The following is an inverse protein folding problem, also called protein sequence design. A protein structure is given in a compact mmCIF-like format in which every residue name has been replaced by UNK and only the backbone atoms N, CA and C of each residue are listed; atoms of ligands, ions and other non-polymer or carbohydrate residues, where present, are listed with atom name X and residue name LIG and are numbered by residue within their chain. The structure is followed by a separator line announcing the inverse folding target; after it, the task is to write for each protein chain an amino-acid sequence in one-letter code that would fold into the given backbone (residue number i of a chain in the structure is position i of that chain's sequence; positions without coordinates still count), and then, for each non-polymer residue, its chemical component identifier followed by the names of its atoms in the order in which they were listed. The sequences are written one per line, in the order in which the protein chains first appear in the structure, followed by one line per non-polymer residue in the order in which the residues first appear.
data_IF_961774418347
#
_entry.id   IF_961774418347
#
_cell.length_a   1.000
_cell.length_b   1.000
_cell.length_c   1.000
_cell.angle_alpha   90.00
_cell.angle_beta   90.00
_cell.angle_gamma   90.00
#
_symmetry.space_group_name_H-M   'P 1'
#
loop_
_entity.id
_entity.type
_entity.pdbx_description
1 polymer ?
#
# COMPACT_ATOMS: atom_id res chain seq x y z
N UNK A 1 -25.42 -9.22 6.07
CA UNK A 1 -24.43 -9.74 4.64
C UNK A 1 -23.66 -8.62 3.88
N UNK A 2 -24.64 -8.11 3.33
CA UNK A 2 -23.92 -7.18 1.82
C UNK A 2 -22.84 -5.88 2.94
N UNK A 3 -23.26 -5.21 4.08
CA UNK A 3 -23.00 -4.29 4.92
C UNK A 3 -21.29 -5.11 5.36
N UNK A 4 -21.23 -6.65 5.53
CA UNK A 4 -19.84 -7.48 6.47
C UNK A 4 -19.28 -7.35 5.14
N UNK A 5 -19.72 -7.68 4.26
CA UNK A 5 -18.46 -7.67 2.81
C UNK A 5 -18.62 -6.15 2.27
N UNK A 6 -19.05 -5.20 2.20
CA UNK A 6 -18.62 -3.86 1.77
C UNK A 6 -17.43 -3.89 3.00
N UNK A 7 -17.32 -3.89 4.50
CA UNK A 7 -16.71 -3.44 5.44
C UNK A 7 -14.97 -3.94 4.75
N UNK A 8 -14.95 -5.32 4.84
CA UNK A 8 -13.64 -6.21 3.79
C UNK A 8 -12.87 -5.63 2.95
N UNK A 9 -14.36 -5.49 2.17
CA UNK A 9 -13.15 -5.36 0.95
C UNK A 9 -12.88 -3.12 1.03
N UNK A 10 -13.55 -2.74 1.82
CA UNK A 10 -12.99 -1.35 2.34
C UNK A 10 -11.63 -1.54 3.13
N UNK A 11 -11.79 -2.14 4.28
CA UNK A 11 -10.28 -2.97 4.63
C UNK A 11 -9.61 -3.06 4.14
N UNK A 12 -9.76 -4.11 2.43
CA UNK A 12 -8.72 -4.59 1.83
C UNK A 12 -7.98 -3.57 0.89
N UNK A 13 -9.13 -2.39 0.55
CA UNK A 13 -8.69 -1.45 -0.34
C UNK A 13 -8.03 -0.14 0.25
N UNK A 14 -7.96 0.20 1.44
CA UNK A 14 -6.95 0.30 2.90
C UNK A 14 -5.92 0.00 2.76
N UNK A 15 -5.90 -0.95 2.98
CA UNK A 15 -4.31 -1.44 3.36
C UNK A 15 -3.76 -1.59 1.80
N UNK A 16 -4.59 -1.75 0.55
CA UNK A 16 -3.45 -1.86 -0.45
C UNK A 16 -2.95 0.11 -0.47
N UNK A 17 -3.76 1.02 -0.33
CA UNK A 17 -3.52 2.29 -0.56
C UNK A 17 -2.35 2.51 0.51
N UNK A 18 -2.16 2.06 1.59
CA UNK A 18 -1.27 2.12 2.68
C UNK A 18 0.22 1.90 2.17
N UNK A 19 0.09 0.58 1.39
CA UNK A 19 1.33 0.02 0.86
C UNK A 19 1.51 1.21 0.16
N UNK A 20 1.13 0.98 -1.25
CA UNK A 20 1.41 2.72 -1.81
C UNK A 20 2.30 3.53 -1.44
N UNK A 21 1.39 4.04 -0.38
CA UNK A 21 1.75 5.44 -0.02
C UNK A 21 3.30 5.05 1.21
N UNK A 22 3.32 3.88 1.86
CA UNK A 22 4.81 3.80 1.99
C UNK A 22 5.87 3.33 1.17
N UNK A 23 5.28 2.96 0.37
CA UNK A 23 6.67 2.85 -1.24
C UNK A 23 6.88 4.17 -1.81
N UNK A 24 5.70 5.04 -1.66
CA UNK A 24 5.83 5.94 -2.67
C UNK A 24 6.90 6.70 -1.64
N UNK A 25 6.92 7.51 -0.54
CA UNK A 25 7.87 8.29 0.81
C UNK A 25 9.10 7.47 0.69
N UNK A 26 9.01 6.05 0.97
CA UNK A 26 10.84 5.41 0.72
C UNK A 26 11.80 5.87 -0.04
N UNK A 27 10.83 6.13 -1.53
CA UNK A 27 11.83 6.39 -2.61
C UNK A 27 12.87 5.35 -3.26
N UNK A 28 12.62 4.01 -2.61
CA UNK A 28 13.93 2.89 -2.36
C UNK A 28 12.93 1.81 -2.39
N UNK A 29 13.54 0.68 -3.04
CA UNK A 29 13.11 -0.52 -2.52
C UNK A 29 13.12 -0.92 -1.01
N UNK A 30 11.93 -1.13 -0.60
CA UNK A 30 11.77 -1.82 0.98
C UNK A 30 11.40 -3.37 0.77
N UNK A 31 12.01 -3.89 2.26
CA UNK A 31 12.37 -5.17 2.47
C UNK A 31 10.55 -5.49 3.21
N UNK A 32 9.97 -6.35 2.64
CA UNK A 32 8.32 -6.77 2.67
C UNK A 32 8.34 -7.23 3.92
N UNK A 33 8.97 -7.63 5.25
CA UNK A 33 9.00 -7.56 6.70
C UNK A 33 8.87 -6.02 7.17
N UNK A 34 9.87 -5.06 6.70
CA UNK A 34 9.67 -4.04 7.01
C UNK A 34 8.54 -3.25 6.68
N UNK A 35 8.09 -3.58 5.28
CA UNK A 35 7.03 -2.98 5.06
C UNK A 35 5.58 -3.24 6.01
N UNK A 36 5.32 -4.49 6.31
CA UNK A 36 4.40 -5.78 6.92
C UNK A 36 4.41 -4.13 8.87
N UNK A 37 5.50 -4.46 8.97
CA UNK A 37 5.90 -3.82 10.30
C UNK A 37 5.60 -2.76 10.35
N UNK A 38 6.02 -1.58 9.76
CA UNK A 38 5.14 -0.03 9.14
C UNK A 38 3.67 0.07 9.14
N UNK A 39 3.28 -0.76 8.30
CA UNK A 39 1.16 -1.31 8.24
C UNK A 39 1.11 -1.41 9.99
N UNK A 40 1.54 -1.89 10.71
CA UNK A 40 1.25 -2.88 11.64
C UNK A 40 1.89 -1.75 13.36
N UNK A 41 2.19 -0.41 12.79
CA UNK A 41 2.79 0.18 14.35
C UNK A 41 2.13 0.71 14.88
N UNK A 42 0.90 0.97 14.30
CA UNK A 42 -0.38 1.42 15.14
C UNK A 42 -1.15 0.22 15.70
N UNK A 43 -1.23 0.27 17.04
CA UNK A 43 -2.14 -1.15 17.44
C UNK A 43 -3.60 -1.31 17.05
N UNK A 44 -3.86 -0.17 16.42
CA UNK A 44 -5.48 -0.21 15.79
C UNK A 44 -5.97 -0.96 14.65
N UNK A 45 -4.53 -0.71 13.82
CA UNK A 45 -4.45 -1.19 12.25
C UNK A 45 -3.54 -2.54 12.13
N UNK A 46 -4.33 -3.68 12.97
CA UNK A 46 -3.94 -5.32 12.95
C UNK A 46 -4.16 -5.67 11.53
N UNK A 47 -3.48 -5.96 10.83
CA UNK A 47 -3.61 -6.73 9.52
C UNK A 47 -2.70 -8.23 9.96
N UNK A 48 -3.92 -8.90 9.65
CA UNK A 48 -3.08 -10.40 9.11
C UNK A 48 -1.91 -10.25 7.89
N UNK A 49 -0.92 -11.17 8.32
CA UNK A 49 -0.22 -11.34 7.02
C UNK A 49 -0.24 -12.00 6.29
N UNK A 50 -1.62 -12.74 5.82
CA UNK A 50 -2.32 -13.46 5.11
C UNK A 50 -2.82 -12.17 3.75
N UNK A 51 -3.51 -11.32 4.47
CA UNK A 51 -4.04 -10.07 3.82
C UNK A 51 -3.31 -8.87 3.07
N UNK A 52 -2.15 -9.22 4.14
CA UNK A 52 -1.04 -8.13 3.90
C UNK A 52 -0.24 -8.80 2.05
N UNK A 53 -0.15 -9.70 2.14
CA UNK A 53 0.41 -10.85 0.82
C UNK A 53 -0.73 -10.59 0.00
N UNK A 54 -2.67 -11.43 0.00
CA UNK A 54 -2.72 -10.75 -0.97
C UNK A 54 -2.64 -9.42 -1.62
N UNK A 55 -2.94 -8.48 -0.76
CA UNK A 55 -2.52 -7.16 -1.15
C UNK A 55 -1.69 -7.08 -1.98
N UNK A 56 0.11 -7.54 -1.27
CA UNK A 56 0.83 -7.16 -2.22
C UNK A 56 0.99 -7.84 -3.97
N UNK A 57 0.35 -9.17 -3.96
CA UNK A 57 -0.23 -10.09 -5.28
C UNK A 57 -0.86 -9.35 -5.77
N UNK A 58 -1.96 -8.27 -5.54
CA UNK A 58 -2.57 -7.29 -6.10
C UNK A 58 -2.11 -5.87 -6.87
N UNK A 59 -1.29 -5.53 -6.15
CA UNK A 59 -0.59 -4.93 -5.80
C UNK A 59 0.69 -5.23 -7.32
N UNK A 60 1.21 -6.02 -7.45
CA UNK A 60 2.55 -6.67 -8.37
C UNK A 60 2.55 -5.97 -9.37
N UNK A 61 1.20 -5.41 -10.28
CA UNK A 61 1.47 -4.59 -11.58
C UNK A 61 2.18 -3.47 -11.40
N UNK A 62 1.96 -2.81 -9.85
CA UNK A 62 2.92 -1.43 -9.12
C UNK A 62 4.31 -1.76 -8.69
N UNK A 63 4.53 -3.22 -8.19
CA UNK A 63 5.56 -3.31 -7.66
C UNK A 63 6.49 -3.96 -8.07
N UNK A 64 7.77 -3.89 -8.21
CA UNK A 64 8.39 -4.94 -8.61
C UNK A 64 9.03 -5.93 -7.77
N UNK A 65 9.78 -6.69 -7.50
CA UNK A 65 10.01 -7.60 -6.58
C UNK A 65 12.06 -7.66 -7.06
N UNK A 66 13.03 -7.29 -6.26
CA UNK A 66 14.38 -7.46 -6.19
C UNK A 66 14.61 -8.42 -5.28
N UNK A 67 15.88 -9.33 -5.59
CA UNK A 67 16.75 -10.09 -4.71
C UNK A 67 16.19 -9.70 -3.36
N UNK A 68 15.72 -10.89 -2.37
CA UNK A 68 15.93 -10.47 -1.07
C UNK A 68 14.96 -10.15 -0.77
N UNK A 69 13.44 -10.12 -1.35
CA UNK A 69 12.14 -9.90 -0.76
C UNK A 69 11.89 -8.67 -0.65
N UNK A 70 12.92 -7.53 -1.55
CA UNK A 70 12.32 -5.89 -1.90
C UNK A 70 11.79 -5.98 -2.41
N UNK A 71 10.71 -4.52 -2.51
CA UNK A 71 9.85 -4.30 -3.23
C UNK A 71 9.95 -3.07 -3.70
N UNK A 72 9.63 -2.28 -4.72
CA UNK A 72 10.20 -1.17 -5.72
C UNK A 72 8.60 -0.55 -6.60
N UNK A 73 8.57 0.46 -6.77
CA UNK A 73 7.45 1.09 -8.01
C UNK A 73 7.98 0.62 -9.42
N UNK A 74 7.30 0.46 -10.43
CA UNK A 74 7.98 -0.52 -11.11
C UNK A 74 8.39 0.70 -12.20
N UNK A 75 7.88 1.79 -12.17
CA UNK A 75 8.04 2.70 -13.36
C UNK A 75 7.83 4.09 -12.40
N UNK A 76 9.07 4.75 -12.34
CA UNK A 76 8.72 6.34 -12.17
C UNK A 76 7.85 7.62 -12.76
N UNK A 77 7.09 6.90 -13.82
CA UNK A 77 6.03 7.50 -14.30
C UNK A 77 4.83 7.18 -13.54
N UNK A 78 4.77 5.48 -13.00
CA UNK A 78 3.54 5.36 -12.34
C UNK A 78 3.63 6.24 -10.64
N UNK A 79 5.36 5.80 -10.70
CA UNK A 79 6.02 6.96 -8.94
C UNK A 79 5.20 8.33 -9.23
N UNK A 80 5.61 9.14 -10.37
CA UNK A 80 5.00 10.47 -10.84
C UNK A 80 3.73 11.17 -10.62
N UNK A 81 2.63 9.46 -11.29
CA UNK A 81 1.40 9.49 -11.14
C UNK A 81 0.91 9.32 -10.32
N UNK A 82 1.11 8.23 -9.27
CA UNK A 82 0.64 8.16 -8.04
C UNK A 82 0.73 9.62 -6.78
N UNK A 83 1.89 9.81 -7.35
CA UNK A 83 2.32 11.15 -6.14
C UNK A 83 1.62 12.26 -6.57
N UNK A 84 1.16 12.69 -7.77
CA UNK A 84 0.31 13.65 -8.57
C UNK A 84 -1.27 13.41 -7.78
N UNK A 85 -1.79 12.07 -8.19
CA UNK A 85 -2.76 11.53 -7.84
C UNK A 85 -3.32 11.90 -6.02
N UNK A 86 -2.04 11.68 -5.30
CA UNK A 86 -2.19 11.73 -3.85
C UNK A 86 -2.04 13.28 -3.73
N UNK A 87 -1.22 14.12 -3.75
CA UNK A 87 -1.32 15.13 -3.38
C UNK A 87 -2.67 15.93 -3.85
N UNK A 88 -3.62 15.17 -5.34
CA UNK A 88 -4.36 15.98 -5.40
C UNK A 88 -5.65 15.76 -4.51
N UNK A 89 -5.75 14.52 -4.12
CA UNK A 89 -6.92 13.80 -3.15
C UNK A 89 -6.99 14.64 -1.62
N UNK A 90 -5.23 14.80 -1.20
CA UNK A 90 -5.14 15.66 0.12
C UNK A 90 -5.39 16.82 -0.07
N UNK A 91 -5.25 17.57 -1.02
CA UNK A 91 -5.66 18.96 -1.46
C UNK A 91 -6.87 19.24 -1.47
N UNK A 92 -8.20 18.28 -1.67
CA UNK A 92 -9.67 18.41 -1.01
C UNK A 92 -9.95 18.28 0.02
N UNK A 93 -9.27 17.65 0.89
CA UNK A 93 -9.30 17.53 2.45
C UNK A 93 -8.58 18.63 3.50
N UNK A 94 -8.47 19.71 2.79
CA UNK A 94 -8.29 21.05 3.67
C UNK A 94 -9.15 22.04 2.89
N UNK A 95 -9.97 22.09 2.92
CA UNK A 95 -11.05 23.16 3.41
C UNK A 95 -12.37 23.43 4.12
#
# INVERSE_FOLDING_TARGET
YYRFLNNKIQEHIEVCRAILEICLATRRSINLNVLYNCLNIDEELHIEWSIFLQCISHLSVFLTQYPNSTYAIVHGSIRNWLITYSNQHFACNIK
#
